data_IF_471615138541
#
_entry.id   IF_471615138541
#
_cell.length_a   1.000
_cell.length_b   1.000
_cell.length_c   1.000
_cell.angle_alpha   90.00
_cell.angle_beta   90.00
_cell.angle_gamma   90.00
#
_symmetry.space_group_name_H-M   'P 1'
#
loop_
_entity.id
_entity.type
_entity.pdbx_description
1 polymer ?
#
# COMPACT_ATOMS: atom_id res chain seq x y z
N UNK A 1 3.70 13.48 -15.59
CA UNK A 1 4.16 12.20 -16.14
C UNK A 1 2.82 12.15 -17.21
N UNK A 2 3.36 11.80 -18.47
CA UNK A 2 2.49 11.97 -19.98
C UNK A 2 1.40 10.23 -19.74
N UNK A 3 0.77 10.20 -20.32
CA UNK A 3 -0.01 9.05 -20.13
C UNK A 3 0.57 7.75 -21.20
N UNK A 4 0.93 6.98 -21.02
CA UNK A 4 1.74 5.77 -22.02
C UNK A 4 1.40 5.31 -23.19
N UNK A 5 -0.26 5.46 -23.36
CA UNK A 5 -1.11 4.90 -24.43
C UNK A 5 -1.49 6.56 -24.69
N UNK A 6 -1.60 7.45 -24.51
CA UNK A 6 -2.41 8.39 -24.97
C UNK A 6 -1.75 10.00 -24.79
N UNK A 7 -1.77 10.57 -26.16
CA UNK A 7 -1.35 11.48 -26.32
C UNK A 7 -1.79 12.81 -25.11
N UNK A 8 -2.30 12.40 -23.87
CA UNK A 8 -2.47 13.50 -22.54
C UNK A 8 -1.33 13.59 -21.52
N UNK A 9 -1.55 14.67 -21.00
CA UNK A 9 -0.24 15.43 -20.19
C UNK A 9 -0.95 15.34 -18.59
N UNK A 10 -1.40 14.98 -18.21
CA UNK A 10 -2.15 14.77 -16.53
C UNK A 10 -1.02 15.62 -15.75
N UNK A 11 -1.42 15.53 -14.96
CA UNK A 11 -0.42 15.66 -13.43
C UNK A 11 -1.16 15.75 -11.98
N UNK A 12 -2.42 14.73 -11.85
CA UNK A 12 -2.81 14.54 -10.86
C UNK A 12 -1.64 12.92 -10.33
N UNK A 13 -1.58 13.76 -8.99
CA UNK A 13 -0.80 12.61 -8.35
C UNK A 13 -0.79 12.98 -6.75
N UNK A 14 -0.44 11.61 -5.89
CA UNK A 14 -0.67 12.25 -4.23
C UNK A 14 1.38 12.98 -4.67
N UNK A 15 0.88 13.79 -3.27
CA UNK A 15 2.46 14.13 -2.92
C UNK A 15 3.03 13.72 -1.57
N UNK A 16 4.32 13.48 -1.15
CA UNK A 16 4.43 12.71 0.03
C UNK A 16 4.90 13.60 0.81
N UNK A 17 4.54 13.49 1.86
CA UNK A 17 5.25 14.67 2.97
C UNK A 17 6.98 15.04 2.87
N UNK A 18 7.14 16.08 3.09
CA UNK A 18 8.82 16.43 2.84
C UNK A 18 9.70 15.81 3.87
N UNK A 19 9.03 15.59 5.09
CA UNK A 19 10.10 15.02 6.32
C UNK A 19 9.41 13.38 6.19
N UNK A 20 9.77 12.29 6.13
CA UNK A 20 9.40 10.97 6.66
C UNK A 20 10.37 11.02 8.20
N UNK A 21 9.17 11.22 8.96
CA UNK A 21 8.94 10.89 10.34
C UNK A 21 7.56 10.47 10.47
N UNK A 22 7.32 9.63 11.50
CA UNK A 22 6.20 9.14 12.01
C UNK A 22 5.95 10.03 12.97
N UNK A 23 4.03 10.13 12.42
CA UNK A 23 3.60 11.49 13.23
C UNK A 23 3.51 11.21 14.99
N UNK A 24 3.38 12.01 15.44
CA UNK A 24 3.42 12.17 16.81
C UNK A 24 2.34 11.59 17.68
N UNK A 25 0.83 11.80 16.98
CA UNK A 25 -0.69 11.41 17.17
C UNK A 25 -0.22 9.34 16.93
N UNK A 26 0.45 9.07 16.11
CA UNK A 26 0.06 7.28 16.35
C UNK A 26 1.08 6.98 17.34
N UNK A 27 -0.26 6.23 18.34
CA UNK A 27 0.26 5.31 18.85
C UNK A 27 0.77 4.00 18.48
N UNK A 28 0.15 3.64 17.77
CA UNK A 28 0.50 1.70 17.10
C UNK A 28 2.05 2.03 17.01
N UNK A 29 2.10 0.47 17.69
CA UNK A 29 3.51 0.03 17.91
C UNK A 29 3.98 -0.49 16.37
N UNK A 30 4.98 -0.65 15.68
CA UNK A 30 5.34 -1.34 14.07
C UNK A 30 4.40 -3.13 14.44
N UNK A 31 4.86 -3.69 15.32
CA UNK A 31 4.49 -5.00 15.68
C UNK A 31 2.56 -4.77 15.24
N UNK A 32 2.22 -4.44 15.97
CA UNK A 32 0.33 -4.14 15.52
C UNK A 32 -0.03 -3.70 14.18
N UNK A 33 0.75 -2.71 13.32
CA UNK A 33 0.93 -2.36 12.15
C UNK A 33 1.22 -3.67 11.35
N UNK A 34 2.29 -4.35 11.48
CA UNK A 34 2.19 -5.42 10.95
C UNK A 34 0.83 -6.71 11.01
N UNK A 35 0.73 -6.76 12.26
CA UNK A 35 -0.46 -8.03 12.58
C UNK A 35 -1.53 -7.23 11.69
N UNK A 36 -2.01 -6.04 11.52
CA UNK A 36 -2.89 -5.57 11.15
C UNK A 36 -3.02 -5.76 9.01
N UNK A 37 -1.75 -5.30 8.84
CA UNK A 37 -1.37 -5.89 7.74
C UNK A 37 -1.39 -7.19 7.29
N UNK A 38 -1.29 -7.95 8.65
CA UNK A 38 -1.43 -9.68 7.93
C UNK A 38 -3.00 -10.23 8.14
N UNK A 39 -3.45 -9.37 8.79
CA UNK A 39 -5.00 -9.56 9.31
C UNK A 39 -5.91 -9.15 7.80
N UNK A 40 -5.50 -8.19 7.13
CA UNK A 40 -6.09 -7.50 6.47
C UNK A 40 -5.34 -8.16 5.19
N UNK A 41 -4.13 -9.06 4.71
CA UNK A 41 -4.22 -9.66 3.88
C UNK A 41 -5.28 -11.32 3.61
N UNK A 42 -5.06 -12.02 4.83
CA UNK A 42 -5.91 -12.50 5.12
C UNK A 42 -7.05 -12.50 4.62
N UNK A 43 -8.16 -11.21 4.91
CA UNK A 43 -9.20 -10.85 4.50
C UNK A 43 -9.00 -10.66 2.81
N UNK A 44 -8.80 -10.93 2.32
CA UNK A 44 -8.31 -11.50 0.79
C UNK A 44 -8.05 -9.84 0.07
N UNK A 45 -8.04 -8.63 0.44
CA UNK A 45 -7.54 -7.58 0.25
C UNK A 45 -6.07 -6.91 0.00
N UNK A 46 -6.38 -6.61 -1.35
CA UNK A 46 -5.15 -6.24 -2.01
C UNK A 46 -3.88 -4.73 -1.64
N UNK A 47 -2.39 -5.06 -1.86
CA UNK A 47 -1.20 -4.17 -0.79
C UNK A 47 -1.81 -2.79 -1.09
N UNK A 48 -2.78 -2.47 -2.45
CA UNK A 48 -3.06 -1.24 -2.31
C UNK A 48 -4.00 -0.44 -1.62
N UNK A 49 -5.31 -1.51 -1.64
CA UNK A 49 -6.73 -1.03 -0.44
C UNK A 49 -6.16 -1.58 0.90
N UNK A 50 -4.88 -2.39 1.61
CA UNK A 50 -4.49 -2.00 2.60
C UNK A 50 -4.06 -1.12 2.82
N UNK A 51 -3.08 -0.33 2.38
CA UNK A 51 -2.49 1.02 2.62
C UNK A 51 -3.39 2.20 2.47
N UNK A 52 -4.77 1.89 1.78
CA UNK A 52 -6.07 3.37 1.61
C UNK A 52 -6.55 2.82 3.16
N UNK A 53 -6.90 1.80 3.68
CA UNK A 53 -7.93 1.44 4.17
C UNK A 53 -6.75 1.60 6.36
N UNK A 54 -5.30 1.46 5.87
CA UNK A 54 -4.77 2.33 7.08
C UNK A 54 -4.53 3.37 7.62
N UNK A 55 -4.81 3.81 6.19
CA UNK A 55 -4.57 5.89 6.28
C UNK A 55 -5.84 6.29 6.55
N UNK A 56 -7.07 5.47 5.89
CA UNK A 56 -8.48 6.22 6.33
C UNK A 56 -8.91 5.59 7.66
N UNK A 57 -8.59 4.62 8.34
CA UNK A 57 -9.42 3.94 9.19
C UNK A 57 -8.87 3.89 10.48
N UNK A 58 -7.31 3.99 10.29
CA UNK A 58 -5.93 4.30 11.64
C UNK A 58 -4.99 5.41 11.74
N UNK A 59 -5.55 6.17 9.91
CA UNK A 59 -4.90 7.69 10.12
C UNK A 59 -3.44 7.55 10.35
N UNK A 60 -2.67 6.26 9.55
CA UNK A 60 -1.26 5.89 9.17
C UNK A 60 -1.10 6.54 7.81
N UNK A 61 -0.48 7.34 7.57
CA UNK A 61 -0.08 8.54 6.17
C UNK A 61 1.00 7.28 5.39
N UNK A 62 1.87 6.87 6.22
CA UNK A 62 2.96 6.09 5.80
C UNK A 62 3.29 5.21 6.07
N UNK A 63 3.37 3.84 6.30
CA UNK A 63 3.60 2.91 6.82
C UNK A 63 5.39 2.42 6.90
N UNK A 64 6.10 2.69 5.76
CA UNK A 64 7.26 2.68 5.70
C UNK A 64 8.01 4.15 6.83
N UNK A 65 7.50 4.90 7.19
CA UNK A 65 7.79 5.99 8.13
C UNK A 65 8.18 4.94 9.84
N UNK A 66 7.31 4.47 9.83
CA UNK A 66 6.77 3.62 11.01
C UNK A 66 7.22 1.77 11.13
N UNK A 67 7.21 1.24 10.51
CA UNK A 67 7.89 -0.02 10.23
C UNK A 67 9.17 -0.30 9.26
N UNK A 68 10.00 0.82 8.67
CA UNK A 68 10.73 0.63 8.00
C UNK A 68 10.68 -0.04 6.60
N UNK A 69 9.86 -0.72 6.79
CA UNK A 69 9.34 -1.54 5.77
C UNK A 69 8.33 -1.39 5.06
N UNK A 70 7.77 -1.74 3.82
CA UNK A 70 6.79 -2.14 2.43
C UNK A 70 6.26 -2.46 2.98
N UNK A 71 4.58 -2.85 2.48
CA UNK A 71 3.66 -3.45 2.76
C UNK A 71 4.14 -4.60 2.16
N UNK A 72 4.74 -4.74 0.66
CA UNK A 72 5.33 -6.07 0.17
C UNK A 72 5.99 -6.96 0.62
N UNK A 73 7.05 -6.11 1.39
CA UNK A 73 8.04 -6.33 2.57
C UNK A 73 7.45 -7.16 3.57
N UNK A 74 6.70 -6.80 4.27
CA UNK A 74 5.45 -7.14 5.14
C UNK A 74 4.82 -8.61 4.78
N UNK A 75 4.35 -8.54 3.82
CA UNK A 75 3.81 -9.83 3.24
C UNK A 75 5.08 -11.03 2.67
N UNK A 76 5.75 -10.61 1.83
CA UNK A 76 7.38 -11.79 1.97
C UNK A 76 7.42 -11.87 2.72
N UNK A 77 7.72 -11.70 3.95
CA UNK A 77 7.99 -11.95 5.21
C UNK A 77 7.31 -12.96 6.14
N UNK A 78 6.05 -12.91 5.54
CA UNK A 78 4.94 -13.32 6.36
C UNK A 78 4.57 -15.07 5.21
N UNK A 79 5.18 -15.19 4.40
CA UNK A 79 4.76 -15.74 3.37
C UNK A 79 3.58 -15.94 2.88
N UNK A 80 2.84 -14.82 2.70
CA UNK A 80 1.45 -14.47 2.58
C UNK A 80 1.84 -13.78 0.55
N UNK A 81 2.94 -13.88 -0.03
CA UNK A 81 2.79 -13.26 -1.42
C UNK A 81 2.09 -13.90 -2.44
N UNK A 82 1.34 -13.40 -2.60
CA UNK A 82 0.45 -13.38 -4.16
C UNK A 82 1.76 -14.16 -5.34
N UNK A 83 0.80 -15.00 -5.94
CA UNK A 83 1.14 -15.88 -7.44
C UNK A 83 1.44 -14.62 -8.23
N UNK A 84 0.99 -13.59 -8.25
CA UNK A 84 1.08 -12.93 -9.15
C UNK A 84 1.03 -11.34 -8.38
N UNK A 85 1.88 -10.43 -9.17
CA UNK A 85 1.65 -9.05 -8.52
C UNK A 85 0.24 -8.29 -9.09
N UNK A 86 -0.21 -7.57 -7.93
CA UNK A 86 -1.39 -6.95 -8.13
C UNK A 86 -1.68 -5.85 -9.46
N UNK A 87 -0.32 -5.29 -9.88
CA UNK A 87 -0.46 -4.56 -11.00
C UNK A 87 -0.85 -5.44 -11.90
N UNK A 88 0.00 -6.61 -12.22
CA UNK A 88 -0.77 -7.50 -13.59
C UNK A 88 -1.93 -8.25 -13.50
N UNK A 89 -2.23 -8.26 -12.83
CA UNK A 89 -3.46 -8.99 -12.08
C UNK A 89 -4.62 -8.10 -12.15
N UNK A 90 -4.23 -6.52 -12.27
CA UNK A 90 -5.17 -5.48 -12.31
C UNK A 90 -5.50 -5.51 -13.91
N UNK A 91 -3.95 -5.73 -14.95
CA UNK A 91 -3.97 -5.35 -16.33
C UNK A 91 -4.98 -6.84 -16.90
N UNK A 92 -4.60 -7.80 -16.35
CA UNK A 92 -5.00 -9.72 -16.92
C UNK A 92 -6.62 -9.27 -16.70
N UNK A 93 -7.37 -9.12 -15.63
CA UNK A 93 -8.64 -9.00 -15.00
C UNK A 93 -9.34 -7.63 -16.16
N UNK A 94 -8.59 -6.60 -15.87
CA UNK A 94 -8.90 -5.57 -17.37
C UNK A 94 -9.08 -5.84 -18.55
N UNK A 95 -8.28 -6.71 -19.16
CA UNK A 95 -8.23 -7.25 -20.80
C UNK A 95 -8.94 -8.61 -20.57
N UNK A 96 -9.44 -9.30 -19.96
CA UNK A 96 -10.27 -10.16 -19.51
C UNK A 96 -11.66 -9.78 -19.74
N UNK A 97 -12.08 -8.47 -19.38
CA UNK A 97 -12.93 -7.70 -19.07
C UNK A 97 -14.12 -7.91 -20.71
#
# INVERSE_FOLDING_TARGET
>A
MGRMHTHRHGKSHSIRPATIRAPSWITLTPAEIEALVVKYSKDGLTPSQIGIKLRDQHSIPLIKAITKKGINQILEENDLKPEMPEDLENIVNKAVG
#
